data_IF_465195756648
#
_entry.id   IF_465195756648
#
_cell.length_a   1.000
_cell.length_b   1.000
_cell.length_c   1.000
_cell.angle_alpha   90.00
_cell.angle_beta   90.00
_cell.angle_gamma   90.00
#
_symmetry.space_group_name_H-M   'P 1'
#
loop_
_entity.id
_entity.type
_entity.pdbx_description
1 polymer ?
#
# COMPACT_ATOMS: atom_id res chain seq x y z
N UNK A 1 5.92 2.88 3.79
CA UNK A 1 6.40 1.23 3.25
C UNK A 1 6.65 1.46 1.98
N UNK A 2 7.54 0.62 1.69
CA UNK A 2 7.92 0.15 -0.14
C UNK A 2 8.05 -1.15 -0.07
N UNK A 3 7.73 -1.38 -1.46
CA UNK A 3 7.49 -3.18 -1.78
C UNK A 3 8.70 -3.89 -1.49
N UNK A 4 10.13 -3.17 -1.91
CA UNK A 4 11.49 -3.97 -1.86
C UNK A 4 11.37 -4.13 -0.34
N UNK A 5 10.98 -3.70 0.57
CA UNK A 5 11.29 -4.08 2.19
C UNK A 5 10.32 -5.10 2.77
N UNK A 6 9.07 -5.27 1.88
CA UNK A 6 8.10 -6.06 2.85
C UNK A 6 8.78 -7.83 2.94
N UNK A 7 9.24 -8.46 1.56
CA UNK A 7 9.80 -9.60 1.57
C UNK A 7 10.68 -10.07 2.97
N UNK A 8 11.90 -8.84 3.15
CA UNK A 8 13.28 -8.96 4.19
C UNK A 8 12.12 -8.31 5.54
N UNK A 9 11.38 -7.80 5.67
CA UNK A 9 10.39 -7.48 6.82
C UNK A 9 10.14 -9.03 7.34
N UNK A 10 9.27 -9.40 6.69
CA UNK A 10 8.23 -11.34 6.34
C UNK A 10 9.68 -11.95 7.21
N UNK A 11 10.77 -12.09 6.56
CA UNK A 11 11.83 -13.20 6.58
C UNK A 11 12.40 -12.73 8.27
N UNK A 12 12.36 -11.22 8.17
CA UNK A 12 13.14 -11.05 9.67
C UNK A 12 12.25 -11.06 10.95
N UNK A 13 11.00 -10.91 10.77
CA UNK A 13 9.18 -11.66 11.52
C UNK A 13 9.68 -13.19 12.18
N UNK A 14 9.68 -13.66 10.77
CA UNK A 14 9.66 -15.31 11.00
C UNK A 14 11.22 -15.97 11.62
N UNK A 15 12.40 -15.22 11.52
CA UNK A 15 13.55 -15.54 12.24
C UNK A 15 13.76 -15.23 13.90
N UNK A 16 12.49 -14.20 14.35
CA UNK A 16 12.61 -13.57 15.43
C UNK A 16 11.56 -14.58 16.17
N UNK A 17 10.65 -15.06 15.78
CA UNK A 17 9.62 -16.00 16.04
C UNK A 17 10.76 -17.20 16.25
N UNK A 18 11.00 -17.25 15.56
CA UNK A 18 11.50 -18.68 15.81
C UNK A 18 12.96 -19.26 16.49
N UNK A 19 13.35 -18.06 16.70
CA UNK A 19 14.58 -18.60 17.36
C UNK A 19 15.73 -17.33 18.63
N UNK A 20 14.96 -15.89 18.79
CA UNK A 20 15.39 -14.92 19.31
C UNK A 20 15.37 -14.71 20.73
N UNK A 21 14.55 -15.43 21.33
CA UNK A 21 13.90 -15.01 22.87
C UNK A 21 14.38 -16.17 24.02
N UNK A 22 15.38 -15.95 23.91
CA UNK A 22 16.75 -16.55 24.85
C UNK A 22 16.07 -17.35 25.95
N UNK A 23 15.12 -18.58 25.91
CA UNK A 23 14.36 -18.87 27.06
C UNK A 23 13.18 -18.48 27.94
N UNK A 24 13.35 -17.34 27.15
CA UNK A 24 12.19 -16.84 27.93
C UNK A 24 10.80 -17.40 27.93
N UNK A 25 9.99 -17.71 29.54
CA UNK A 25 8.60 -18.44 29.33
C UNK A 25 7.33 -18.18 28.52
N UNK A 26 7.57 -17.03 27.93
CA UNK A 26 6.65 -16.18 27.20
C UNK A 26 6.90 -15.59 25.74
N UNK A 27 7.29 -16.55 24.45
CA UNK A 27 8.12 -15.36 23.72
C UNK A 27 6.90 -14.95 22.81
N UNK A 28 7.29 -13.77 22.68
CA UNK A 28 7.12 -12.82 22.49
C UNK A 28 6.92 -12.88 20.39
N UNK A 29 5.27 -13.40 19.77
CA UNK A 29 5.57 -13.33 18.98
C UNK A 29 5.38 -11.99 17.72
N UNK A 30 6.66 -11.93 16.89
CA UNK A 30 6.77 -10.76 15.68
C UNK A 30 5.40 -11.34 14.39
N UNK A 31 4.94 -10.73 13.92
CA UNK A 31 4.10 -10.81 12.65
C UNK A 31 4.33 -9.57 11.52
N UNK A 32 5.11 -10.09 10.36
CA UNK A 32 4.74 -9.41 9.62
C UNK A 32 3.20 -9.35 8.78
N UNK A 33 2.43 -7.91 9.20
CA UNK A 33 1.52 -7.63 8.41
C UNK A 33 1.58 -7.14 7.22
N UNK A 34 1.86 -7.70 5.75
CA UNK A 34 1.91 -7.05 4.77
C UNK A 34 0.48 -6.84 3.75
N UNK A 35 -0.67 -7.35 3.98
CA UNK A 35 -1.91 -7.40 3.39
C UNK A 35 -2.57 -5.85 2.79
N UNK A 36 -1.99 -4.76 3.81
CA UNK A 36 -1.99 -3.63 3.48
C UNK A 36 -1.56 -3.28 2.40
N UNK A 37 -0.56 -3.66 2.12
CA UNK A 37 0.83 -3.40 1.43
C UNK A 37 0.48 -3.65 -0.08
N UNK A 38 -0.17 -4.95 -0.63
CA UNK A 38 -0.25 -5.52 -1.24
C UNK A 38 -1.72 -5.38 -1.89
N UNK A 39 -1.85 -4.65 -3.19
CA UNK A 39 -2.68 -4.26 -3.99
C UNK A 39 -3.79 -5.60 -4.61
N UNK A 40 -3.51 -6.59 -4.72
CA UNK A 40 -3.89 -8.00 -4.28
C UNK A 40 -4.84 -8.49 -3.32
N UNK A 41 -3.92 -7.93 -2.18
CA UNK A 41 -5.21 -8.41 -0.85
C UNK A 41 -5.84 -7.22 -0.28
N UNK A 42 -5.39 -6.05 -0.85
CA UNK A 42 -5.95 -4.50 -0.06
C UNK A 42 -7.45 -4.51 -0.89
N UNK A 43 -7.06 -4.59 -2.53
CA UNK A 43 -8.92 -4.27 -3.00
C UNK A 43 -8.91 -2.72 -3.66
N UNK A 44 -7.67 -2.02 -3.34
CA UNK A 44 -7.74 -1.10 -3.91
C UNK A 44 -7.91 -0.62 -5.57
N UNK A 45 -7.17 -1.57 -6.29
CA UNK A 45 -7.15 -1.76 -7.97
C UNK A 45 -8.52 -2.28 -8.22
N UNK A 46 -8.89 -3.21 -7.62
CA UNK A 46 -10.26 -3.71 -8.16
C UNK A 46 -11.65 -2.78 -7.78
N UNK A 47 -11.60 -1.69 -7.06
CA UNK A 47 -12.51 -0.68 -6.50
C UNK A 47 -12.01 0.72 -7.58
N UNK A 48 -10.82 0.44 -8.02
CA UNK A 48 -10.94 1.46 -8.81
C UNK A 48 -11.30 1.27 -10.54
N UNK A 49 -11.12 -0.16 -11.15
CA UNK A 49 -11.96 -0.41 -12.03
C UNK A 49 -13.02 -0.42 -11.63
N UNK A 50 -13.46 -0.72 -10.85
CA UNK A 50 -15.28 -0.98 -10.68
C UNK A 50 -15.46 0.76 -10.44
N UNK A 51 -14.50 1.95 -10.69
CA UNK A 51 -14.80 2.83 -10.41
C UNK A 51 -14.45 3.55 -12.39
N UNK A 52 -14.28 2.90 -13.26
CA UNK A 52 -13.81 2.89 -14.54
C UNK A 52 -12.70 3.51 -15.33
N UNK A 53 -11.64 3.26 -13.94
CA UNK A 53 -10.41 3.23 -14.71
C UNK A 53 -9.59 2.26 -15.07
N UNK A 54 -8.89 2.45 -16.38
CA UNK A 54 -8.24 1.30 -16.72
C UNK A 54 -6.62 1.19 -16.03
N UNK A 55 -6.09 -0.29 -16.39
CA UNK A 55 -4.94 -0.25 -15.62
C UNK A 55 -3.53 0.90 -15.98
N UNK A 56 -4.10 1.24 -16.92
CA UNK A 56 -2.63 2.34 -17.54
C UNK A 56 -3.21 3.46 -16.29
N UNK A 57 -4.27 3.86 -16.24
CA UNK A 57 -4.53 5.25 -15.54
C UNK A 57 -4.11 4.59 -13.94
N UNK A 58 -4.31 3.43 -13.56
CA UNK A 58 -4.18 3.30 -12.15
C UNK A 58 -2.98 2.93 -11.59
N UNK A 59 -2.03 2.59 -12.74
CA UNK A 59 -0.69 1.80 -12.57
C UNK A 59 -0.27 1.71 -11.32
N UNK A 60 1.08 1.94 -10.68
CA UNK A 60 1.95 0.87 -10.01
C UNK A 60 2.65 2.08 -9.02
N UNK A 61 3.00 2.79 -9.12
CA UNK A 61 4.22 3.88 -8.42
C UNK A 61 3.66 5.16 -8.58
N UNK A 62 3.01 5.96 -7.53
CA UNK A 62 2.58 7.01 -7.41
C UNK A 62 1.73 7.41 -8.42
N UNK A 63 0.84 6.83 -8.71
CA UNK A 63 -0.57 7.18 -9.76
C UNK A 63 -1.85 7.51 -8.72
N UNK A 64 -2.83 7.17 -9.24
CA UNK A 64 -4.32 7.13 -8.72
C UNK A 64 -4.08 6.97 -6.97
N UNK A 65 -3.73 5.72 -6.39
CA UNK A 65 -3.69 5.39 -5.10
C UNK A 65 -3.06 6.17 -4.20
N UNK A 66 -1.84 6.24 -4.32
CA UNK A 66 -0.28 6.91 -3.56
C UNK A 66 -0.91 8.37 -3.59
N UNK A 67 -1.33 8.98 -4.69
CA UNK A 67 -1.27 10.33 -4.39
C UNK A 67 -3.00 10.84 -3.66
N UNK A 68 -3.94 10.30 -3.71
CA UNK A 68 -5.35 9.87 -2.90
C UNK A 68 -4.91 10.07 -1.72
N UNK A 69 -4.23 8.91 -1.55
CA UNK A 69 -3.62 8.40 0.17
C UNK A 69 -2.99 9.41 0.98
N UNK A 70 -2.25 10.33 0.11
CA UNK A 70 -1.47 11.74 0.75
C UNK A 70 -2.50 12.75 0.49
N UNK A 71 -3.97 12.97 -0.56
CA UNK A 71 -4.41 13.80 -0.47
C UNK A 71 -5.30 13.75 0.67
N UNK A 72 -6.06 12.16 1.11
CA UNK A 72 -6.66 12.54 2.22
C UNK A 72 -6.41 13.16 3.25
N UNK A 73 -5.06 12.92 3.50
CA UNK A 73 -4.08 13.14 5.25
C UNK A 73 -3.82 14.86 5.21
N UNK A 74 -3.19 15.01 4.07
CA UNK A 74 -2.06 16.33 3.61
C UNK A 74 -2.56 16.54 2.64
N UNK A 75 -3.24 17.47 2.11
CA UNK A 75 -3.32 18.09 0.95
C UNK A 75 -2.27 18.71 0.24
N UNK A 76 -1.80 19.67 1.44
CA UNK A 76 -1.02 20.22 0.92
C UNK A 76 0.72 19.65 1.03
N UNK A 77 0.77 18.65 0.84
CA UNK A 77 1.92 17.59 0.37
C UNK A 77 1.89 17.20 -0.81
N UNK A 78 0.82 17.42 -1.53
CA UNK A 78 0.50 17.11 -3.13
C UNK A 78 0.43 18.61 -3.76
N UNK A 79 1.56 18.24 -5.38
CA UNK A 79 1.19 19.66 -6.22
C UNK A 79 0.56 19.54 -7.02
N UNK A 80 -1.08 20.38 -6.97
CA UNK A 80 -1.58 20.19 -7.57
C UNK A 80 -1.74 21.45 -9.18
N UNK A 81 -2.25 20.91 -10.02
CA UNK A 81 -2.71 21.97 -11.26
C UNK A 81 -1.55 21.31 -12.83
N UNK A 82 -0.84 22.53 -13.15
CA UNK A 82 0.11 22.11 -14.46
C UNK A 82 1.16 20.77 -13.97
N UNK A 83 1.54 21.09 -12.80
CA UNK A 83 2.86 20.39 -12.14
C UNK A 83 2.87 18.87 -11.87
N UNK A 84 1.43 18.08 -12.39
CA UNK A 84 0.94 16.61 -12.04
C UNK A 84 0.85 16.39 -13.68
N UNK A 85 1.80 15.54 -13.47
CA UNK A 85 2.18 14.87 -14.82
C UNK A 85 2.23 13.20 -14.33
N UNK A 86 1.36 12.66 -15.88
CA UNK A 86 1.00 11.40 -15.70
C UNK A 86 2.24 10.36 -16.54
N UNK A 87 2.97 9.49 -15.76
CA UNK A 87 3.68 8.26 -15.95
C UNK A 87 3.28 6.96 -16.98
N UNK A 88 4.38 6.35 -17.77
CA UNK A 88 4.07 5.26 -18.37
C UNK A 88 4.04 4.40 -17.72
N UNK A 89 3.61 3.42 -17.90
CA UNK A 89 3.82 1.95 -17.20
C UNK A 89 4.89 1.16 -18.10
N UNK A 90 5.94 1.82 -17.47
CA UNK A 90 7.64 0.97 -17.86
C UNK A 90 8.56 1.61 -16.34
N UNK A 91 8.95 0.66 -16.34
CA UNK A 91 10.14 1.04 -15.40
C UNK A 91 11.04 2.33 -15.56
N UNK A 92 11.11 2.91 -16.57
CA UNK A 92 12.21 3.62 -16.93
C UNK A 92 11.79 5.35 -16.29
N UNK A 93 10.06 5.23 -16.27
CA UNK A 93 9.53 6.60 -15.93
C UNK A 93 9.89 7.51 -16.02
N UNK A 94 10.38 8.40 -16.87
CA UNK A 94 10.76 9.78 -16.60
C UNK A 94 10.48 10.43 -15.06
N UNK A 95 9.13 10.71 -15.06
CA UNK A 95 9.23 11.42 -13.66
C UNK A 95 9.20 10.00 -12.35
N UNK A 96 9.08 9.21 -12.74
CA UNK A 96 9.38 8.80 -11.54
C UNK A 96 8.08 8.27 -11.17
N UNK A 97 6.83 8.25 -11.94
CA UNK A 97 5.37 8.09 -11.66
C UNK A 97 5.31 6.89 -12.81
N UNK A 98 4.04 6.02 -12.24
CA UNK A 98 3.97 4.65 -13.43
C UNK A 98 2.14 5.13 -12.98
N UNK A 99 1.22 5.71 -13.94
CA UNK A 99 0.07 5.65 -13.78
C UNK A 99 -0.34 7.22 -13.73
N UNK A 100 -1.66 7.46 -13.22
CA UNK A 100 -2.09 9.13 -13.92
C UNK A 100 -2.21 9.98 -12.66
N UNK A 101 -1.57 10.09 -11.61
CA UNK A 101 -2.19 10.84 -10.39
C UNK A 101 -2.75 12.09 -10.35
N UNK A 102 -2.87 12.66 -11.67
CA UNK A 102 -4.37 13.73 -11.90
C UNK A 102 -5.74 13.41 -11.54
N UNK A 103 -5.91 11.84 -11.58
CA UNK A 103 -6.89 10.99 -11.66
C UNK A 103 -7.39 11.07 -9.90
N UNK A 104 -6.59 11.23 -9.50
CA UNK A 104 -6.45 11.49 -7.47
C UNK A 104 -7.40 12.18 -7.17
N UNK A 105 -7.53 11.86 -5.63
CA UNK A 105 -8.26 12.77 -5.21
C UNK A 105 -8.89 12.26 -3.10
N UNK A 106 -8.98 13.22 -2.57
CA UNK A 106 -8.81 13.26 -1.34
C UNK A 106 -10.02 12.23 -0.95
N UNK A 107 -11.06 11.78 -1.30
CA UNK A 107 -12.33 11.07 -1.49
C UNK A 107 -11.84 9.49 -1.71
N UNK A 108 -11.52 9.78 -2.56
CA UNK A 108 -10.90 8.16 -3.50
C UNK A 108 -9.49 7.87 -2.13
N UNK A 109 -8.99 8.75 -1.82
CA UNK A 109 -7.77 8.77 -0.76
C UNK A 109 -8.34 8.21 0.38
N UNK A 110 -9.47 8.25 1.11
CA UNK A 110 -10.48 8.07 2.08
C UNK A 110 -10.81 6.78 2.16
N UNK A 111 -10.93 6.26 0.92
CA UNK A 111 -11.65 4.90 0.25
C UNK A 111 -10.64 4.18 -0.09
N UNK A 112 -9.06 4.28 -0.23
CA UNK A 112 -7.83 3.75 -0.37
C UNK A 112 -7.19 3.38 0.89
N UNK A 113 -7.17 4.13 1.97
CA UNK A 113 -7.12 4.25 3.41
C UNK A 113 -7.85 3.31 3.93
N UNK A 114 -9.55 3.27 3.73
CA UNK A 114 -10.15 2.16 4.37
C UNK A 114 -9.86 0.98 3.78
N UNK A 115 -10.01 0.65 2.69
CA UNK A 115 -9.27 -0.65 1.91
C UNK A 115 -8.03 -1.66 2.49
N UNK A 116 -7.04 -0.51 2.93
CA UNK A 116 -5.48 -1.25 3.24
C UNK A 116 -5.60 -1.45 4.88
N UNK A 117 -6.84 -0.68 5.98
CA UNK A 117 -6.82 -0.82 7.21
C UNK A 117 -7.89 -2.00 7.17
N UNK A 118 -8.78 -2.21 6.33
CA UNK A 118 -9.52 -3.30 6.46
C UNK A 118 -8.46 -4.60 6.23
N UNK A 119 -7.94 -4.75 4.97
CA UNK A 119 -6.84 -5.89 5.14
C UNK A 119 -5.70 -5.53 6.13
N UNK A 120 -5.56 -4.73 6.65
CA UNK A 120 -4.21 -5.48 7.78
C UNK A 120 -5.27 -5.44 8.93
N UNK A 121 -6.60 -5.54 9.53
CA UNK A 121 -6.99 -5.62 10.51
C UNK A 121 -7.65 -7.31 9.85
N UNK A 122 -8.06 -7.59 8.99
CA UNK A 122 -8.34 -8.65 8.53
C UNK A 122 -7.31 -9.90 8.68
N UNK A 123 -5.82 -9.65 8.53
CA UNK A 123 -4.76 -10.49 8.60
C UNK A 123 -4.45 -10.27 10.16
N UNK A 124 -4.36 -9.37 10.77
CA UNK A 124 -4.24 -8.81 12.32
C UNK A 124 -5.61 -10.21 12.84
N UNK A 125 -6.67 -9.57 12.83
CA UNK A 125 -7.33 -11.32 13.43
C UNK A 125 -7.36 -12.85 12.92
N UNK A 126 -6.05 -12.97 12.13
CA UNK A 126 -6.48 -14.10 11.76
C UNK A 126 -5.63 -14.48 12.85
N UNK A 127 -4.66 -13.96 12.98
CA UNK A 127 -3.50 -13.96 14.03
C UNK A 127 -4.14 -14.72 15.46
N UNK A 128 -5.31 -13.77 15.99
CA UNK A 128 -5.58 -14.14 17.21
C UNK A 128 -6.27 -15.65 17.24
N UNK A 129 -6.39 -16.65 16.20
CA UNK A 129 -6.64 -17.38 15.99
C UNK A 129 -5.78 -18.81 15.88
N UNK A 130 -4.36 -18.50 16.00
CA UNK A 130 -3.30 -19.08 16.22
C UNK A 130 -3.11 -19.50 17.53
#
# INVERSE_FOLDING_TARGET
DSGGNQASQSKVADSIGSSWWGGQPDPQQVFHIGDYYFPERNGQIEWLKQAGYSMEQIGTHAGIRDTSEVLALRPEGVRVGNQVLPGQLDQSGETGVIGDPSLASGEYGKKMLELKIEAALRQIRSLDKL
#
